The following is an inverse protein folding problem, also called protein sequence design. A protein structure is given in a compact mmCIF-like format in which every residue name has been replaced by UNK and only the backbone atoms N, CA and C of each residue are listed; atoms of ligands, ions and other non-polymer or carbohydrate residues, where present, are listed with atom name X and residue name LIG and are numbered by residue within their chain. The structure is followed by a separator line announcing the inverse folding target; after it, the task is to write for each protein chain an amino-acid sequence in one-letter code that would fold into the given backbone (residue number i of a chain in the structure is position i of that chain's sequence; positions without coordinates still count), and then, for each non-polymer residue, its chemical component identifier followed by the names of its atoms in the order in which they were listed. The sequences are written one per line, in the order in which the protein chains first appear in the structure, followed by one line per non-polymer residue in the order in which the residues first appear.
data_IF_846286339795
#
_entry.id   IF_846286339795
#
_cell.length_a   1.000
_cell.length_b   1.000
_cell.length_c   1.000
_cell.angle_alpha   90.00
_cell.angle_beta   90.00
_cell.angle_gamma   90.00
#
_symmetry.space_group_name_H-M   'P 1'
#
loop_
_entity.id
_entity.type
_entity.pdbx_description
1 polymer ?
#
# COMPACT_ATOMS: atom_id res chain seq x y z
N UNK A 1 -27.41 49.76 1.49
CA UNK A 1 -27.45 49.68 3.00
C UNK A 1 -26.70 48.98 3.77
N UNK A 2 -26.04 48.95 4.68
CA UNK A 2 -24.85 49.02 5.68
C UNK A 2 -25.27 48.31 6.26
N UNK A 3 -24.84 47.81 7.28
CA UNK A 3 -24.33 47.30 8.41
C UNK A 3 -24.58 45.92 9.04
N UNK A 4 -23.54 45.14 9.55
CA UNK A 4 -22.63 46.00 10.54
C UNK A 4 -21.74 44.61 11.26
N UNK A 5 -20.32 44.92 11.73
CA UNK A 5 -19.92 43.93 12.48
C UNK A 5 -20.44 44.02 13.88
N UNK A 6 -19.82 42.96 14.44
CA UNK A 6 -20.20 42.73 15.96
C UNK A 6 -19.57 41.07 15.95
N UNK A 7 -18.20 40.78 16.74
CA UNK A 7 -17.40 41.21 17.77
C UNK A 7 -17.63 40.24 19.23
N UNK A 8 -17.02 38.84 18.62
CA UNK A 8 -16.99 38.13 19.80
C UNK A 8 -15.49 37.61 21.02
N UNK A 9 -15.76 38.31 21.80
CA UNK A 9 -14.35 38.04 23.14
C UNK A 9 -13.96 36.53 23.29
N UNK A 10 -12.64 36.85 22.57
CA UNK A 10 -12.00 35.39 24.00
C UNK A 10 -11.98 35.64 25.20
N UNK A 11 -12.54 34.68 26.19
CA UNK A 11 -12.13 34.95 27.42
C UNK A 11 -11.20 33.61 27.83
N UNK A 12 -9.96 33.99 28.19
CA UNK A 12 -8.76 33.45 28.78
C UNK A 12 -9.22 32.85 29.67
N UNK A 13 -8.95 31.86 30.47
CA UNK A 13 -9.32 31.16 31.50
C UNK A 13 -8.02 30.92 32.34
N UNK A 14 -7.33 31.46 33.13
CA UNK A 14 -5.76 31.53 34.12
C UNK A 14 -6.47 30.34 35.07
N UNK A 15 -5.71 29.22 34.65
CA UNK A 15 -6.24 28.22 36.14
C UNK A 15 -4.76 28.70 37.34
N UNK A 16 -4.91 29.48 38.30
CA UNK A 16 -3.42 29.56 39.10
C UNK A 16 -3.19 28.22 39.90
N UNK A 17 -1.98 28.06 40.12
CA UNK A 17 -1.43 27.20 41.11
C UNK A 17 -1.44 25.89 41.63
N UNK A 18 -0.86 24.90 41.46
CA UNK A 18 0.14 23.90 42.23
C UNK A 18 1.36 23.70 42.18
N UNK A 19 1.97 24.34 43.28
CA UNK A 19 3.00 24.15 43.52
C UNK A 19 3.39 22.09 44.39
N UNK A 20 4.07 21.31 43.24
CA UNK A 20 4.63 20.44 44.15
C UNK A 20 5.68 20.22 43.51
N UNK A 21 6.59 20.16 44.67
CA UNK A 21 8.17 19.51 45.38
C UNK A 21 8.63 19.07 44.31
N UNK A 22 9.84 19.09 43.66
CA UNK A 22 10.47 18.49 42.69
C UNK A 22 11.84 17.63 43.77
N UNK A 23 11.23 16.44 43.85
CA UNK A 23 12.74 15.43 44.29
C UNK A 23 12.37 13.66 44.28
N UNK A 24 11.37 13.40 43.29
CA UNK A 24 11.16 11.90 43.46
C UNK A 24 11.25 11.22 41.81
N UNK A 25 11.09 12.19 40.78
CA UNK A 25 10.80 11.83 39.52
C UNK A 25 11.79 11.44 38.71
N UNK A 26 13.19 11.71 39.06
CA UNK A 26 14.24 12.26 38.19
C UNK A 26 14.77 10.26 38.33
N UNK A 27 14.82 9.75 39.16
CA UNK A 27 14.77 8.07 39.65
C UNK A 27 14.07 7.23 38.69
N UNK A 28 12.94 7.42 38.47
CA UNK A 28 12.23 6.56 37.55
C UNK A 28 12.26 6.85 36.14
N UNK A 29 12.54 8.15 35.88
CA UNK A 29 12.63 8.39 34.64
C UNK A 29 13.79 7.84 33.57
N UNK A 30 14.97 7.49 34.72
CA UNK A 30 16.25 6.90 34.39
C UNK A 30 15.97 5.36 34.05
N UNK A 31 15.45 4.32 35.31
CA UNK A 31 15.20 3.28 34.90
C UNK A 31 14.38 3.14 33.84
N UNK A 32 13.25 3.92 33.74
CA UNK A 32 12.64 3.76 32.09
C UNK A 32 13.19 3.93 30.85
N UNK A 33 14.42 4.70 30.93
CA UNK A 33 15.08 5.07 29.76
C UNK A 33 15.95 3.78 29.62
N UNK A 34 16.31 3.19 30.91
CA UNK A 34 17.57 2.23 30.71
C UNK A 34 17.38 1.03 30.13
N UNK A 35 15.56 0.81 30.84
CA UNK A 35 15.01 -0.63 30.06
C UNK A 35 14.82 -0.49 29.00
N UNK A 36 14.12 0.64 27.97
CA UNK A 36 13.91 1.17 27.07
C UNK A 36 14.64 1.11 26.13
N UNK A 37 16.08 1.14 26.31
CA UNK A 37 17.39 0.40 25.54
C UNK A 37 17.86 -0.76 25.97
N UNK A 38 17.45 -1.70 26.39
CA UNK A 38 17.97 -3.08 26.33
C UNK A 38 17.12 -4.13 25.32
N UNK A 39 15.95 -3.62 24.57
CA UNK A 39 14.75 -4.19 23.90
C UNK A 39 14.59 -3.88 22.73
N UNK A 40 15.47 -3.11 21.57
CA UNK A 40 14.82 -1.92 20.57
C UNK A 40 15.28 -3.17 19.16
N UNK A 41 14.25 -4.06 19.21
CA UNK A 41 14.66 -4.75 18.23
C UNK A 41 14.75 -4.45 16.66
N UNK A 42 14.88 -3.32 16.41
CA UNK A 42 15.19 -2.93 15.11
C UNK A 42 16.38 -2.41 15.34
N UNK A 43 16.73 -1.72 15.92
CA UNK A 43 18.16 -1.43 16.17
C UNK A 43 19.45 -2.45 16.64
N UNK A 44 18.59 -3.75 17.12
CA UNK A 44 19.23 -5.46 17.06
C UNK A 44 19.45 -5.62 15.99
N UNK A 45 18.42 -5.57 14.83
CA UNK A 45 18.69 -6.10 14.10
C UNK A 45 19.07 -5.37 12.95
N UNK A 46 19.34 -4.55 13.13
CA UNK A 46 20.04 -3.39 12.15
C UNK A 46 21.81 -3.76 12.10
N UNK A 47 21.80 -3.47 13.38
CA UNK A 47 23.18 -4.00 13.70
C UNK A 47 23.89 -5.54 13.70
N UNK A 48 23.27 -6.13 13.96
CA UNK A 48 23.55 -7.75 13.60
C UNK A 48 23.22 -8.14 12.45
N UNK A 49 21.73 -8.43 11.70
CA UNK A 49 21.92 -9.62 10.67
C UNK A 49 22.23 -7.89 9.23
N UNK A 50 21.92 -6.41 9.69
CA UNK A 50 21.20 -5.42 8.41
C UNK A 50 23.06 -5.32 8.35
N UNK A 51 24.79 -6.03 9.29
CA UNK A 51 25.97 -5.52 8.72
C UNK A 51 26.03 -3.93 9.20
N UNK A 52 25.40 -3.44 10.12
CA UNK A 52 26.20 -2.46 10.17
C UNK A 52 26.76 -2.30 11.64
N UNK A 53 27.70 -1.19 11.88
CA UNK A 53 28.24 -1.30 13.36
C UNK A 53 27.79 -0.35 14.01
N UNK A 54 27.60 0.93 13.05
CA UNK A 54 26.83 2.18 13.87
C UNK A 54 25.39 2.77 12.92
N UNK A 55 24.51 2.60 13.66
CA UNK A 55 23.76 3.70 13.60
C UNK A 55 23.63 5.00 13.90
N UNK A 56 23.79 6.15 12.99
CA UNK A 56 24.18 7.48 13.02
C UNK A 56 23.45 8.55 13.22
N UNK A 57 22.38 8.33 12.40
CA UNK A 57 21.35 8.85 12.46
C UNK A 57 19.53 8.34 12.46
N UNK A 58 18.96 9.13 13.13
CA UNK A 58 17.45 8.31 12.94
C UNK A 58 16.75 9.25 12.50
N UNK A 59 16.02 9.89 11.68
CA UNK A 59 15.22 10.78 10.75
C UNK A 59 13.65 10.76 10.19
N UNK A 60 12.59 11.00 10.68
CA UNK A 60 11.23 10.78 10.20
C UNK A 60 11.24 11.21 8.69
N UNK A 61 10.56 10.19 8.19
CA UNK A 61 9.69 10.15 6.75
C UNK A 61 8.70 10.78 6.96
N UNK A 62 8.05 11.65 6.37
CA UNK A 62 7.12 12.50 5.89
C UNK A 62 6.39 11.18 4.55
N UNK A 63 4.66 11.55 4.94
CA UNK A 63 3.62 10.66 4.22
C UNK A 63 3.32 9.38 5.09
N UNK A 64 1.81 9.00 4.74
CA UNK A 64 1.31 7.29 5.56
C UNK A 64 0.74 7.86 6.90
N UNK A 65 -0.74 7.46 6.66
CA UNK A 65 -1.93 8.08 7.45
C UNK A 65 -1.42 7.29 8.66
N UNK A 66 -1.19 5.86 8.17
CA UNK A 66 -1.04 5.27 9.77
C UNK A 66 -0.16 4.84 9.81
N UNK A 67 0.83 4.42 9.77
CA UNK A 67 2.13 4.02 9.99
C UNK A 67 3.29 4.94 10.26
N UNK A 68 4.45 5.19 11.32
CA UNK A 68 5.20 6.16 11.42
C UNK A 68 6.24 5.31 10.51
N UNK A 69 7.12 6.50 9.73
CA UNK A 69 8.24 6.05 8.83
C UNK A 69 9.43 6.88 9.59
N UNK A 70 10.59 6.04 9.55
CA UNK A 70 12.17 6.78 10.12
C UNK A 70 12.97 6.17 8.43
N UNK A 71 13.66 6.93 8.32
CA UNK A 71 14.85 6.52 8.09
C UNK A 71 15.92 6.22 8.80
N UNK A 72 16.94 4.73 8.73
CA UNK A 72 18.12 5.05 9.58
C UNK A 72 19.40 5.24 9.11
N UNK A 73 20.05 6.02 9.07
CA UNK A 73 21.68 6.53 8.28
C UNK A 73 22.41 5.10 9.33
N UNK A 74 23.19 4.66 8.87
CA UNK A 74 24.48 3.58 9.33
C UNK A 74 25.23 3.42 8.18
N UNK A 75 25.83 2.97 8.79
CA UNK A 75 28.14 2.91 8.40
C UNK A 75 28.03 1.99 7.24
N UNK A 76 26.55 1.33 6.93
CA UNK A 76 26.63 -0.03 5.90
C UNK A 76 25.22 0.33 5.15
N UNK A 77 25.11 1.71 4.91
CA UNK A 77 23.76 2.52 4.09
C UNK A 77 22.37 2.82 4.97
N UNK A 78 21.48 3.22 4.60
CA UNK A 78 20.42 3.63 4.93
C UNK A 78 18.85 2.39 5.07
N UNK A 79 18.85 2.48 6.11
CA UNK A 79 17.40 1.60 5.80
C UNK A 79 16.09 2.20 6.27
N UNK A 80 15.08 1.91 5.19
CA UNK A 80 13.99 2.39 5.44
C UNK A 80 12.79 1.46 6.89
N UNK A 81 12.37 2.29 7.63
CA UNK A 81 11.34 1.64 8.92
C UNK A 81 9.88 1.90 8.69
N UNK A 82 9.14 1.32 8.80
CA UNK A 82 7.59 1.74 9.25
C UNK A 82 7.09 1.02 10.45
N UNK A 83 6.57 1.57 11.78
CA UNK A 83 6.56 1.29 12.57
C UNK A 83 5.08 1.32 13.08
N UNK A 84 3.64 0.23 13.22
CA UNK A 84 2.48 0.70 13.75
C UNK A 84 2.59 0.24 15.11
N UNK A 85 1.87 1.23 16.25
CA UNK A 85 1.81 0.50 17.71
C UNK A 85 0.51 -0.25 17.99
N UNK A 86 -0.58 -0.17 17.16
CA UNK A 86 -1.96 -0.85 17.42
C UNK A 86 -2.46 -1.83 16.56
N UNK A 87 -1.27 -2.68 15.52
CA UNK A 87 -1.60 -3.32 14.88
C UNK A 87 -0.41 -4.54 14.77
N UNK A 88 -0.47 -5.79 14.83
CA UNK A 88 0.31 -6.58 14.88
C UNK A 88 0.99 -6.95 13.72
N UNK A 89 2.59 -7.80 13.73
CA UNK A 89 3.14 -8.20 12.85
C UNK A 89 2.54 -8.77 10.95
N UNK A 90 1.48 -9.33 11.29
CA UNK A 90 0.26 -9.59 9.94
C UNK A 90 0.48 -8.47 8.95
N UNK A 91 0.13 -7.67 9.72
CA UNK A 91 -0.08 -6.12 7.98
C UNK A 91 1.13 -6.20 7.34
N UNK A 92 2.12 -6.00 8.43
CA UNK A 92 3.40 -5.85 7.44
C UNK A 92 4.27 -6.94 6.97
N UNK A 93 3.56 -8.48 7.25
CA UNK A 93 3.85 -9.66 6.85
C UNK A 93 3.14 -9.53 5.21
N UNK A 94 2.14 -9.20 5.58
CA UNK A 94 1.23 -8.75 3.84
C UNK A 94 1.58 -8.08 3.07
N UNK A 95 2.43 -6.88 3.43
CA UNK A 95 3.31 -6.37 2.87
C UNK A 95 4.46 -6.68 2.71
N UNK A 96 5.41 -6.91 3.45
CA UNK A 96 6.10 -7.94 3.05
C UNK A 96 6.73 -9.36 1.80
N UNK A 97 5.89 -9.66 1.66
CA UNK A 97 5.60 -11.07 0.94
C UNK A 97 5.24 -10.26 -0.23
N UNK A 98 3.80 -9.05 -0.24
CA UNK A 98 3.65 -8.63 -1.48
C UNK A 98 4.72 -8.05 -2.71
N UNK A 99 5.44 -7.24 -1.17
CA UNK A 99 6.92 -6.85 -2.11
C UNK A 99 7.80 -7.50 -2.57
N UNK A 100 8.25 -8.93 -1.98
CA UNK A 100 9.03 -9.66 -2.66
C UNK A 100 8.78 -10.29 -3.58
N UNK A 101 7.02 -10.55 -3.81
CA UNK A 101 6.58 -10.87 -4.82
C UNK A 101 6.97 -10.22 -6.35
N UNK A 102 6.63 -8.84 -5.91
CA UNK A 102 7.05 -8.36 -6.93
C UNK A 102 8.62 -8.00 -7.31
N UNK A 103 9.49 -7.73 -6.21
CA UNK A 103 10.88 -7.67 -6.47
C UNK A 103 11.13 -9.48 -7.16
N UNK A 104 10.63 -10.13 -7.01
CA UNK A 104 11.18 -11.44 -7.55
C UNK A 104 11.05 -11.68 -9.07
N UNK A 105 9.77 -10.46 -9.41
CA UNK A 105 9.75 -10.79 -10.76
C UNK A 105 9.95 -9.58 -11.99
N UNK A 106 11.92 -8.41 -11.44
CA UNK A 106 12.72 -7.98 -12.05
C UNK A 106 12.32 -6.89 -12.75
N UNK A 107 10.95 -6.75 -12.39
CA UNK A 107 10.52 -5.94 -13.97
C UNK A 107 10.52 -4.17 -13.00
N UNK A 108 9.37 -3.51 -12.40
CA UNK A 108 9.47 -2.81 -11.41
C UNK A 108 9.94 -2.65 -10.37
N UNK A 109 10.44 -1.41 -10.13
CA UNK A 109 11.25 -1.26 -9.33
C UNK A 109 10.74 -1.19 -7.44
N UNK A 110 10.54 -2.24 -6.62
CA UNK A 110 9.99 -1.91 -5.39
C UNK A 110 10.81 -2.50 -4.14
N UNK A 111 10.75 -1.52 -3.01
CA UNK A 111 11.69 -1.39 -1.86
C UNK A 111 11.80 -2.99 -1.51
N UNK A 112 12.72 -3.43 -1.04
CA UNK A 112 13.36 -5.40 -0.72
C UNK A 112 12.90 -5.03 0.66
N UNK A 113 12.31 -6.04 1.02
CA UNK A 113 11.39 -5.86 2.63
C UNK A 113 12.57 -6.70 3.16
N UNK A 114 13.12 -6.32 4.20
CA UNK A 114 14.56 -6.89 4.95
C UNK A 114 13.77 -7.86 6.13
N UNK A 115 12.83 -7.06 7.03
CA UNK A 115 12.75 -7.71 8.07
C UNK A 115 11.06 -6.88 8.50
N UNK A 116 10.45 -8.38 9.17
CA UNK A 116 9.09 -7.92 10.07
C UNK A 116 8.96 -8.57 11.47
N UNK A 117 8.82 -7.95 12.39
CA UNK A 117 9.15 -8.23 13.38
C UNK A 117 7.47 -7.37 14.60
N UNK A 118 7.93 -8.36 15.70
CA UNK A 118 6.46 -7.18 17.27
C UNK A 118 7.41 -6.21 17.80
N UNK A 119 6.78 -5.34 18.13
CA UNK A 119 7.83 -4.14 19.17
C UNK A 119 7.18 -4.53 20.61
N UNK A 120 8.03 -4.62 21.78
CA UNK A 120 7.86 -5.05 23.31
C UNK A 120 6.90 -4.05 23.64
N UNK A 121 6.28 -3.02 23.18
CA UNK A 121 5.57 -2.46 23.84
C UNK A 121 4.11 -2.71 22.67
N UNK A 122 3.97 -3.64 22.08
CA UNK A 122 2.80 -3.68 20.93
C UNK A 122 2.90 -3.11 20.14
N UNK A 123 2.31 -3.75 18.66
CA UNK A 123 2.50 -3.46 17.80
C UNK A 123 3.62 -4.15 16.72
N UNK A 124 3.70 -3.65 15.84
CA UNK A 124 5.04 -4.01 14.56
C UNK A 124 5.76 -3.23 13.90
N UNK A 125 6.93 -3.92 13.38
CA UNK A 125 7.76 -2.98 12.45
C UNK A 125 7.98 -3.91 11.16
N UNK A 126 8.01 -3.30 10.30
CA UNK A 126 9.19 -3.49 8.78
C UNK A 126 10.36 -2.95 8.57
N UNK A 127 11.36 -3.20 8.19
CA UNK A 127 12.52 -2.73 7.92
C UNK A 127 12.91 -2.97 6.49
N UNK A 128 12.73 -2.03 5.77
CA UNK A 128 13.20 -2.45 4.19
C UNK A 128 14.47 -1.19 3.23
N UNK A 129 14.90 -1.88 2.10
CA UNK A 129 15.52 -1.06 1.67
C UNK A 129 15.15 0.27 1.81
N UNK A 130 15.95 1.23 2.14
CA UNK A 130 15.61 2.89 1.34
C UNK A 130 16.19 3.07 0.03
N UNK A 131 15.31 3.70 -0.55
CA UNK A 131 15.08 4.07 -1.98
C UNK A 131 15.05 5.57 -1.66
N UNK A 132 16.29 6.23 -2.51
CA UNK A 132 16.07 7.62 -2.67
C UNK A 132 15.30 8.26 -3.79
N UNK A 133 14.71 9.28 -3.53
CA UNK A 133 13.38 9.20 -4.50
C UNK A 133 14.29 10.68 -4.98
N UNK A 134 14.15 10.80 -6.44
CA UNK A 134 14.16 12.17 -7.50
C UNK A 134 12.74 13.31 -6.98
N UNK A 135 13.53 14.22 -7.68
CA UNK A 135 12.29 15.05 -7.74
C UNK A 135 11.17 15.36 -8.89
N UNK A 136 11.41 14.03 -9.69
CA UNK A 136 9.96 14.21 -11.01
C UNK A 136 9.63 12.73 -10.54
N UNK A 137 8.18 12.63 -11.12
CA UNK A 137 7.19 11.34 -11.02
C UNK A 137 7.85 10.24 -11.54
N UNK A 138 8.84 9.88 -12.51
CA UNK A 138 9.53 9.13 -12.99
C UNK A 138 8.65 9.29 -14.75
N UNK A 139 9.10 8.46 -15.54
CA UNK A 139 8.36 8.43 -17.21
C UNK A 139 7.35 7.53 -17.11
N UNK A 140 6.11 8.00 -17.51
CA UNK A 140 5.37 7.58 -17.67
C UNK A 140 5.08 6.19 -18.15
N UNK A 141 5.32 6.37 -19.44
CA UNK A 141 5.73 5.36 -20.84
C UNK A 141 6.41 4.06 -20.05
N UNK A 142 7.60 4.53 -19.25
CA UNK A 142 8.38 3.28 -18.65
C UNK A 142 7.34 2.82 -17.40
N UNK A 143 6.83 3.47 -16.22
CA UNK A 143 6.06 2.62 -15.42
C UNK A 143 4.86 1.97 -16.08
N UNK A 144 4.11 2.50 -17.08
CA UNK A 144 3.25 1.07 -18.03
C UNK A 144 4.16 -0.01 -18.48
N UNK A 145 5.07 0.19 -19.21
CA UNK A 145 5.73 -0.74 -19.81
C UNK A 145 6.11 -2.14 -18.58
N UNK A 146 6.72 -1.21 -17.40
CA UNK A 146 7.21 -2.60 -16.35
C UNK A 146 6.10 -3.08 -15.52
N UNK A 147 5.04 -2.23 -15.22
CA UNK A 147 3.84 -2.79 -14.73
C UNK A 147 3.62 -4.11 -15.79
N UNK A 148 2.96 -3.57 -17.13
CA UNK A 148 2.50 -4.83 -17.90
C UNK A 148 3.13 -5.80 -17.55
N UNK A 149 4.99 -5.71 -17.79
CA UNK A 149 6.16 -6.80 -17.40
C UNK A 149 5.35 -7.37 -16.36
N UNK A 150 5.65 -6.84 -15.30
CA UNK A 150 4.95 -7.41 -13.69
C UNK A 150 4.25 -8.26 -14.18
N UNK A 151 2.94 -8.05 -14.51
CA UNK A 151 1.50 -8.28 -14.68
C UNK A 151 1.92 -9.94 -15.55
N UNK A 152 2.90 -9.78 -16.15
CA UNK A 152 3.08 -10.89 -17.27
C UNK A 152 4.23 -11.80 -16.71
N UNK A 153 5.03 -11.86 -15.87
CA UNK A 153 6.04 -12.12 -15.50
C UNK A 153 5.46 -12.74 -14.01
N UNK A 154 4.70 -12.28 -13.55
CA UNK A 154 4.10 -12.65 -12.04
C UNK A 154 2.63 -13.30 -12.57
N UNK A 155 2.97 -14.76 -12.78
CA UNK A 155 1.66 -15.77 -12.79
C UNK A 155 1.55 -16.52 -11.61
N UNK A 156 0.28 -17.04 -11.33
CA UNK A 156 -0.02 -18.00 -10.31
C UNK A 156 -0.81 -19.12 -11.14
N UNK A 157 -0.51 -20.19 -10.62
CA UNK A 157 -1.20 -21.70 -10.87
C UNK A 157 -1.59 -22.06 -9.84
N UNK A 158 -1.84 -21.14 -8.87
CA UNK A 158 -2.91 -21.37 -7.59
C UNK A 158 -4.41 -21.15 -7.80
N UNK A 159 -4.32 -20.11 -8.95
CA UNK A 159 -5.57 -19.37 -9.36
C UNK A 159 -5.75 -17.69 -8.57
N UNK A 160 -6.86 -17.46 -8.22
CA UNK A 160 -7.00 -15.99 -7.50
C UNK A 160 -6.73 -16.05 -6.45
N UNK A 161 -5.88 -15.06 -5.58
CA UNK A 161 -6.03 -14.92 -4.12
C UNK A 161 -4.64 -14.69 -3.54
N UNK A 162 -4.34 -14.73 -2.73
CA UNK A 162 -2.31 -14.89 -1.91
C UNK A 162 -2.29 -15.51 -0.92
N UNK A 163 -1.21 -15.54 -0.93
CA UNK A 163 -1.16 -16.79 0.40
C UNK A 163 -1.32 -15.75 1.66
N UNK A 164 -1.33 -14.68 2.09
CA UNK A 164 -1.52 -14.15 3.25
C UNK A 164 -2.83 -12.89 2.81
N UNK A 165 -3.63 -12.85 4.09
CA UNK A 165 -5.01 -11.91 3.95
C UNK A 165 -3.53 -10.37 4.08
N UNK A 166 -4.22 -9.54 3.92
CA UNK A 166 -3.56 -8.11 3.52
C UNK A 166 -4.75 -6.95 3.83
N UNK A 167 -4.01 -5.37 3.95
CA UNK A 167 -4.81 -4.60 4.12
C UNK A 167 -4.69 -3.33 2.85
N UNK A 168 -5.93 -3.23 2.95
CA UNK A 168 -5.65 -1.15 1.80
C UNK A 168 -6.19 -0.67 2.81
N UNK A 169 -5.21 0.08 3.37
CA UNK A 169 -5.16 1.33 4.31
C UNK A 169 -5.76 0.59 5.75
N UNK A 170 -6.60 0.38 6.44
CA UNK A 170 -6.90 -0.10 7.51
C UNK A 170 -7.98 -1.01 7.21
N UNK A 171 -8.70 -1.22 6.16
CA UNK A 171 -9.29 -2.13 5.37
C UNK A 171 -8.64 -3.66 5.13
N UNK A 172 -9.58 -4.55 5.73
CA UNK A 172 -8.82 -6.19 5.32
C UNK A 172 -9.63 -6.37 4.62
N UNK A 173 -8.04 -6.93 3.59
CA UNK A 173 -8.78 -7.10 2.24
C UNK A 173 -8.63 -9.08 2.33
N UNK A 174 -9.78 -9.78 2.28
CA UNK A 174 -9.25 -11.48 1.91
C UNK A 174 -8.35 -11.87 0.83
N UNK A 175 -7.62 -12.72 0.84
CA UNK A 175 -6.99 -13.25 -0.34
C UNK A 175 -7.29 -14.76 -0.12
N UNK A 176 -8.42 -15.56 0.17
CA UNK A 176 -8.38 -16.89 0.24
C UNK A 176 -8.10 -17.66 -1.19
N UNK A 177 -7.21 -17.93 -1.69
CA UNK A 177 -7.51 -18.94 -3.23
C UNK A 177 -8.64 -19.73 -3.77
N UNK A 178 -8.99 -19.02 -4.94
CA UNK A 178 -10.26 -19.79 -5.54
C UNK A 178 -9.51 -19.77 -7.32
N UNK A 179 -10.25 -20.74 -7.74
CA UNK A 179 -9.93 -21.15 -9.41
C UNK A 179 -10.15 -20.44 -10.03
N UNK A 180 -11.42 -19.34 -9.55
CA UNK A 180 -12.43 -18.63 -11.06
C UNK A 180 -12.28 -17.18 -10.32
N UNK A 181 -11.56 -16.07 -11.53
CA UNK A 181 -12.23 -14.95 -11.25
C UNK A 181 -13.11 -14.18 -10.27
N UNK A 182 -14.60 -14.30 -11.70
CA UNK A 182 -16.10 -13.85 -10.73
C UNK A 182 -15.87 -14.48 -9.50
N UNK A 183 -15.75 -15.75 -9.49
CA UNK A 183 -15.99 -16.16 -7.54
C UNK A 183 -15.57 -15.32 -7.20
N UNK A 184 -13.88 -15.05 -7.14
CA UNK A 184 -12.91 -14.16 -6.21
C UNK A 184 -13.37 -13.12 -6.01
N UNK A 185 -13.39 -12.54 -7.28
CA UNK A 185 -14.04 -11.18 -7.30
C UNK A 185 -15.21 -10.21 -6.35
N UNK A 186 -16.53 -11.29 -6.84
CA UNK A 186 -17.41 -11.18 -6.36
C UNK A 186 -17.94 -10.97 -4.80
N UNK A 187 -16.92 -12.67 -4.33
CA UNK A 187 -16.94 -12.69 -3.11
C UNK A 187 -16.31 -11.90 -2.02
N UNK A 188 -14.88 -12.23 -2.41
CA UNK A 188 -13.37 -11.05 -1.59
C UNK A 188 -12.93 -9.82 -2.09
N UNK A 189 -13.81 -9.18 -3.12
CA UNK A 189 -13.68 -8.00 -3.57
C UNK A 189 -15.12 -7.07 -2.97
N UNK A 190 -15.98 -7.72 -4.43
CA UNK A 190 -17.14 -6.22 -4.74
C UNK A 190 -18.39 -6.96 -3.27
N UNK A 191 -17.96 -8.15 -2.85
CA UNK A 191 -19.25 -8.54 -2.32
C UNK A 191 -19.20 -8.27 -0.33
N UNK A 192 -17.45 -8.28 -0.64
CA UNK A 192 -16.97 -8.00 0.54
C UNK A 192 -17.11 -6.49 0.87
N UNK A 193 -16.75 -5.66 0.21
CA UNK A 193 -16.89 -4.13 0.22
C UNK A 193 -18.39 -3.99 0.44
N UNK A 194 -19.71 -4.64 -0.57
CA UNK A 194 -20.86 -4.25 -0.09
C UNK A 194 -20.81 -4.45 1.05
N UNK A 195 -20.95 -5.53 1.91
CA UNK A 195 -21.11 -5.87 3.33
C UNK A 195 -20.77 -5.33 4.30
N UNK A 196 -19.19 -4.42 4.40
CA UNK A 196 -18.42 -3.21 4.82
C UNK A 196 -19.79 -1.83 4.75
N UNK A 197 -20.01 -1.57 3.46
CA UNK A 197 -20.80 -0.08 3.52
C UNK A 197 -22.20 -0.78 4.23
N UNK A 198 -22.93 -1.64 3.68
CA UNK A 198 -23.81 -2.04 4.58
C UNK A 198 -23.99 -1.78 6.04
N UNK A 199 -23.07 -2.13 6.68
CA UNK A 199 -22.49 -2.33 8.13
C UNK A 199 -22.34 -1.22 8.42
N UNK A 200 -21.51 0.16 7.68
CA UNK A 200 -20.91 1.11 8.48
C UNK A 200 -21.97 2.44 7.89
N UNK A 201 -22.97 2.30 6.92
CA UNK A 201 -24.00 3.47 6.21
C UNK A 201 -25.03 2.99 6.16
N UNK A 202 -25.63 1.79 6.26
CA UNK A 202 -26.85 1.27 6.11
C UNK A 202 -27.32 1.35 4.58
N UNK A 203 -26.54 1.87 4.05
CA UNK A 203 -27.41 1.77 2.10
C UNK A 203 -27.82 0.75 1.61
N UNK A 204 -28.62 0.43 1.88
CA UNK A 204 -30.04 -1.32 1.49
C UNK A 204 -30.11 -1.15 -0.51
N UNK A 205 -30.13 0.18 -0.66
CA UNK A 205 -30.31 0.66 -2.29
C UNK A 205 -28.88 -0.03 -2.83
N UNK A 206 -27.85 0.87 -2.56
CA UNK A 206 -26.33 -0.31 -3.13
C UNK A 206 -26.04 -1.51 -2.57
N UNK A 207 -26.47 -1.93 -1.43
CA UNK A 207 -26.18 -3.15 -1.03
C UNK A 207 -27.42 -4.28 -2.27
N UNK A 208 -28.57 -3.95 -2.37
CA UNK A 208 -29.22 -4.55 -3.26
C UNK A 208 -28.81 -4.40 -4.77
N UNK A 209 -28.36 -3.47 -5.18
CA UNK A 209 -27.85 -2.92 -6.68
C UNK A 209 -26.70 -4.00 -6.75
N UNK A 210 -25.32 -4.04 -5.81
CA UNK A 210 -24.23 -4.25 -5.76
C UNK A 210 -24.43 -6.19 -5.83
N UNK A 211 -25.23 -6.46 -4.66
CA UNK A 211 -25.54 -7.74 -5.23
C UNK A 211 -26.68 -8.42 -6.59
N UNK A 212 -27.07 -7.51 -7.13
CA UNK A 212 -27.82 -8.13 -8.46
C UNK A 212 -26.12 -8.07 -9.68
N UNK A 213 -25.34 -7.34 -9.38
CA UNK A 213 -24.38 -7.37 -10.08
C UNK A 213 -23.34 -8.37 -10.01
N UNK A 214 -23.19 -8.79 -8.36
CA UNK A 214 -22.19 -9.93 -8.54
C UNK A 214 -23.13 -11.00 -8.39
N UNK A 215 -24.29 -11.08 -8.55
CA UNK A 215 -24.95 -12.50 -9.19
C UNK A 215 -24.86 -12.76 -10.48
N UNK A 216 -24.83 -11.42 -11.11
CA UNK A 216 -24.90 -11.44 -12.90
C UNK A 216 -23.52 -11.26 -13.43
N UNK A 217 -22.40 -11.36 -12.51
CA UNK A 217 -21.07 -10.34 -13.10
C UNK A 217 -20.82 -11.80 -14.38
N UNK A 218 -20.80 -13.17 -13.98
CA UNK A 218 -20.85 -14.17 -15.00
C UNK A 218 -20.66 -13.58 -16.50
N UNK A 219 -22.16 -12.99 -16.72
CA UNK A 219 -22.35 -12.71 -18.05
C UNK A 219 -21.39 -11.83 -18.52
N UNK A 220 -20.46 -11.00 -17.86
CA UNK A 220 -19.99 -10.40 -18.23
C UNK A 220 -18.23 -10.56 -18.48
N UNK A 221 -18.55 -11.88 -18.34
CA UNK A 221 -16.91 -12.58 -18.53
C UNK A 221 -17.07 -14.09 -19.18
N UNK A 222 -18.28 -13.95 -20.22
CA UNK A 222 -18.50 -15.00 -21.27
C UNK A 222 -17.19 -15.15 -22.27
N UNK A 223 -16.76 -15.84 -22.64
CA UNK A 223 -15.74 -16.25 -23.33
C UNK A 223 -14.69 -15.25 -23.05
N UNK A 224 -14.44 -14.70 -22.09
CA UNK A 224 -13.06 -14.25 -21.38
C UNK A 224 -12.61 -14.95 -20.55
N UNK A 225 -11.10 -15.27 -20.95
CA UNK A 225 -10.34 -16.13 -20.27
C UNK A 225 -9.56 -15.38 -19.94
N UNK A 226 -9.66 -15.39 -18.03
CA UNK A 226 -8.48 -14.73 -17.05
C UNK A 226 -7.69 -15.38 -16.95
N UNK A 227 -6.38 -14.67 -16.75
CA UNK A 227 -5.22 -15.64 -16.01
C UNK A 227 -5.01 -14.87 -14.92
N UNK A 228 -4.40 -14.93 -13.89
CA UNK A 228 -4.31 -14.54 -13.00
C UNK A 228 -2.59 -14.10 -12.68
N UNK A 229 -2.51 -12.53 -12.77
CA UNK A 229 -1.33 -12.51 -12.58
C UNK A 229 -1.66 -11.39 -11.06
N UNK A 230 0.31 -11.14 -10.69
CA UNK A 230 0.11 -10.25 -9.56
C UNK A 230 0.24 -9.19 -9.82
N UNK A 231 -0.86 -8.56 -8.65
CA UNK A 231 -1.37 -7.27 -8.57
C UNK A 231 -0.58 -6.55 -7.80
N UNK A 232 -0.02 -4.95 -7.89
CA UNK A 232 0.19 -4.05 -6.93
C UNK A 232 -1.09 -4.07 -5.57
N UNK A 233 -2.38 -3.68 -6.17
CA UNK A 233 -3.45 -3.76 -5.22
C UNK A 233 -3.92 -2.82 -4.82
N UNK A 234 -3.11 -1.72 -5.04
CA UNK A 234 -3.42 -0.14 -4.07
C UNK A 234 -2.74 0.79 -4.79
N UNK A 235 -2.65 0.42 -6.35
CA UNK A 235 -1.93 1.44 -7.38
C UNK A 235 -2.15 2.80 -7.76
N UNK A 236 -2.13 4.00 -6.23
CA UNK A 236 -2.54 5.40 -6.79
C UNK A 236 -1.28 6.29 -6.35
N UNK A 237 -1.55 7.48 -7.57
CA UNK A 237 -0.75 8.76 -6.93
C UNK A 237 0.99 8.43 -5.98
N UNK A 238 -0.32 8.24 -4.90
CA UNK A 238 0.95 8.09 -3.63
C UNK A 238 1.76 7.11 -3.60
N UNK A 239 1.16 6.09 -3.84
CA UNK A 239 1.89 4.96 -4.00
C UNK A 239 3.45 4.60 -5.34
N UNK A 240 3.17 5.75 -5.83
CA UNK A 240 3.54 5.63 -7.61
C UNK A 240 5.02 7.11 -6.78
N UNK A 241 6.62 6.83 -7.39
CA UNK A 241 7.54 7.47 -7.30
C UNK A 241 8.34 7.12 -8.53
N UNK A 242 9.43 8.12 -8.11
CA UNK A 242 11.05 7.60 -8.99
C UNK A 242 12.20 7.48 -8.20
N UNK A 243 13.07 7.48 -8.50
CA UNK A 243 14.30 6.94 -8.12
C UNK A 243 15.36 8.33 -8.31
N UNK A 244 16.38 8.77 -7.84
CA UNK A 244 16.88 9.49 -8.71
C UNK A 244 17.72 9.59 -9.89
N UNK A 245 17.33 8.19 -10.49
CA UNK A 245 17.90 7.85 -12.07
C UNK A 245 16.91 7.81 -12.50
N UNK A 246 15.51 8.28 -12.32
CA UNK A 246 14.76 8.62 -12.55
C UNK A 246 13.49 7.08 -13.19
N UNK A 247 13.96 6.18 -12.67
CA UNK A 247 13.15 4.61 -12.57
C UNK A 247 12.35 5.07 -12.34
N UNK A 248 11.04 4.45 -12.48
CA UNK A 248 9.69 4.01 -11.76
C UNK A 248 9.82 3.25 -10.90
N UNK A 249 9.22 3.76 -9.55
CA UNK A 249 8.99 3.43 -8.26
C UNK A 249 7.50 2.99 -7.82
N UNK A 250 7.43 2.09 -7.55
CA UNK A 250 6.02 1.86 -6.31
C UNK A 250 6.57 0.79 -5.69
N UNK A 251 5.38 1.50 -4.42
CA UNK A 251 5.24 1.43 -3.10
C UNK A 251 4.09 1.09 -2.03
N UNK A 252 3.99 0.58 -1.00
CA UNK A 252 2.90 0.00 -0.09
C UNK A 252 1.78 -0.59 -0.85
N UNK A 253 2.50 -2.00 -1.62
CA UNK A 253 1.40 -2.59 -2.07
C UNK A 253 0.40 -3.52 -1.42
N UNK A 254 -1.07 -3.56 -1.42
CA UNK A 254 -2.00 -4.64 -1.18
C UNK A 254 -2.32 -5.67 -1.66
N UNK A 255 -0.88 -6.59 -2.43
CA UNK A 255 -1.03 -7.75 -3.08
C UNK A 255 -1.51 -8.78 -3.41
N UNK A 256 -2.01 -9.03 -4.57
CA UNK A 256 -2.84 -10.56 -4.66
C UNK A 256 -2.85 -10.49 -6.15
N UNK A 257 -2.83 -12.10 -6.72
CA UNK A 257 -3.50 -12.33 -7.86
C UNK A 257 -4.43 -11.88 -8.29
N UNK A 258 -4.79 -11.73 -9.54
CA UNK A 258 -6.26 -11.41 -9.86
C UNK A 258 -6.09 -10.88 -11.72
N UNK A 259 -7.05 -10.34 -12.03
CA UNK A 259 -7.16 -10.07 -13.39
C UNK A 259 -6.67 -8.83 -13.47
N UNK A 260 -5.39 -8.67 -14.09
CA UNK A 260 -5.04 -7.37 -14.64
C UNK A 260 -5.56 -6.08 -14.85
N UNK A 261 -6.52 -5.73 -15.30
CA UNK A 261 -7.67 -4.95 -15.29
C UNK A 261 -7.79 -4.77 -14.14
N UNK A 262 -8.19 -5.32 -13.04
CA UNK A 262 -8.19 -4.73 -11.52
C UNK A 262 -7.10 -3.83 -10.95
N UNK A 263 -6.50 -3.82 -11.50
CA UNK A 263 -4.97 -3.07 -10.74
C UNK A 263 -5.44 -1.21 -11.63
N UNK A 264 -6.44 -1.53 -12.27
CA UNK A 264 -6.83 0.05 -12.52
C UNK A 264 -8.06 0.70 -12.36
N UNK A 265 -8.86 -0.07 -11.26
CA UNK A 265 -9.77 0.46 -10.07
C UNK A 265 -9.63 1.69 -9.57
N UNK A 266 -7.86 1.92 -9.26
CA UNK A 266 -7.67 3.34 -8.74
C UNK A 266 -6.69 4.27 -9.54
N UNK A 267 -7.45 4.08 -10.86
CA UNK A 267 -6.58 5.11 -12.24
C UNK A 267 -7.11 6.37 -12.03
N UNK A 268 -8.51 6.51 -11.50
CA UNK A 268 -8.80 8.40 -11.25
C UNK A 268 -7.90 8.91 -10.38
N UNK A 269 -7.46 8.61 -9.54
CA UNK A 269 -6.30 9.26 -8.73
C UNK A 269 -5.29 8.32 -8.72
N UNK A 270 -4.59 7.98 -9.86
CA UNK A 270 -2.74 7.46 -10.46
C UNK A 270 -2.24 8.66 -10.39
N UNK A 271 -3.11 8.94 -11.78
CA UNK A 271 -2.72 10.37 -12.52
C UNK A 271 -2.12 9.63 -13.68
N UNK A 272 -2.64 8.35 -14.13
CA UNK A 272 -1.60 7.67 -15.77
C UNK A 272 -2.34 8.63 -16.80
N UNK A 273 -1.60 8.78 -17.75
CA UNK A 273 -1.39 9.54 -18.89
C UNK A 273 -1.69 8.03 -19.74
N UNK A 274 -1.88 9.24 -21.68
CA UNK A 274 -2.08 8.45 -21.93
C UNK A 274 -0.92 7.42 -23.05
N UNK A 275 0.02 7.81 -22.04
CA UNK A 275 1.67 7.37 -22.29
C UNK A 275 1.84 5.91 -21.56
N UNK A 276 1.31 6.37 -20.59
CA UNK A 276 0.76 4.79 -19.94
C UNK A 276 0.64 3.65 -20.07
N UNK A 277 -0.63 3.91 -20.58
CA UNK A 277 -1.72 3.57 -21.29
C UNK A 277 -1.61 2.65 -22.62
N UNK A 278 -0.73 3.65 -23.48
CA UNK A 278 0.04 3.06 -24.63
C UNK A 278 1.06 2.22 -24.54
N UNK A 279 1.77 1.76 -23.32
CA UNK A 279 2.86 1.59 -23.04
C UNK A 279 2.53 0.13 -22.42
N UNK A 280 1.44 0.36 -21.81
CA UNK A 280 1.34 -0.70 -20.86
C UNK A 280 0.70 -2.00 -21.89
N UNK A 281 -0.58 -1.09 -22.64
CA UNK A 281 -1.03 -2.68 -23.45
C UNK A 281 -0.53 -2.80 -25.10
N UNK A 282 0.80 -1.81 -25.17
CA UNK A 282 1.98 -2.65 -26.14
C UNK A 282 2.60 -3.68 -25.40
N UNK A 283 2.92 -3.92 -24.45
CA UNK A 283 3.39 -4.75 -23.41
C UNK A 283 2.26 -6.03 -23.84
N UNK A 284 1.08 -5.62 -22.90
CA UNK A 284 0.13 -6.75 -23.11
C UNK A 284 -0.27 -7.66 -23.98
N UNK A 285 -0.54 -6.69 -25.26
CA UNK A 285 -1.15 -7.09 -26.53
C UNK A 285 -0.44 -7.57 -27.48
N UNK A 286 0.74 -7.79 -27.14
CA UNK A 286 1.90 -8.71 -28.24
C UNK A 286 1.19 -9.17 -28.77
N UNK A 287 1.08 -9.16 -30.42
CA UNK A 287 0.69 -9.70 -31.45
C UNK A 287 -0.03 -11.06 -31.94
N UNK A 288 0.39 -12.08 -30.81
CA UNK A 288 -0.40 -12.94 -30.38
C UNK A 288 -1.33 -13.09 -29.79
N UNK A 289 -1.92 -12.30 -29.43
CA UNK A 289 -3.09 -12.20 -28.22
C UNK A 289 -4.11 -11.11 -29.41
N UNK A 290 -4.27 -10.96 -30.26
CA UNK A 290 -5.06 -9.83 -30.74
C UNK A 290 -6.12 -10.19 -31.68
N UNK A 291 -5.97 -11.91 -32.00
CA UNK A 291 -7.36 -12.78 -32.37
C UNK A 291 -8.27 -13.55 -31.00
N UNK A 292 -8.26 -12.71 -30.17
CA UNK A 292 -9.22 -13.41 -28.86
C UNK A 292 -10.11 -12.35 -27.81
N UNK A 293 -9.26 -11.38 -28.11
CA UNK A 293 -9.55 -10.06 -26.97
C UNK A 293 -10.46 -8.78 -27.87
N UNK A 294 -12.06 -9.19 -27.81
CA UNK A 294 -12.74 -8.35 -28.42
C UNK A 294 -12.04 -6.92 -28.40
N UNK A 295 -12.36 -6.09 -29.68
CA UNK A 295 -12.26 -4.35 -29.56
C UNK A 295 -11.72 -3.85 -28.53
N UNK A 296 -10.64 -3.07 -28.86
CA UNK A 296 -10.02 -1.78 -27.85
C UNK A 296 -11.24 -0.85 -27.70
N UNK A 297 -12.08 -0.66 -28.06
CA UNK A 297 -13.36 0.32 -27.50
C UNK A 297 -13.78 0.56 -25.83
N UNK A 298 -13.73 -0.43 -25.49
CA UNK A 298 -14.28 -0.40 -24.09
C UNK A 298 -13.17 0.56 -23.22
N UNK A 299 -12.01 0.75 -23.41
CA UNK A 299 -11.49 1.93 -22.73
C UNK A 299 -11.18 3.10 -23.00
N UNK A 300 -12.06 3.59 -24.56
CA UNK A 300 -12.44 4.70 -25.08
C UNK A 300 -13.41 5.71 -24.15
N UNK A 301 -14.23 4.67 -23.21
CA UNK A 301 -15.10 5.60 -22.26
C UNK A 301 -14.56 5.58 -20.78
N UNK A 302 -13.39 5.84 -20.54
CA UNK A 302 -12.68 5.96 -19.13
C UNK A 302 -11.88 7.54 -19.41
N UNK A 303 -11.82 7.71 -20.55
CA UNK A 303 -10.46 8.93 -20.71
C UNK A 303 -11.10 10.13 -21.43
N UNK A 304 -12.77 10.29 -21.07
CA UNK A 304 -13.75 11.42 -21.24
C UNK A 304 -14.54 11.69 -20.18
N UNK A 305 -13.95 11.58 -18.62
CA UNK A 305 -14.85 11.86 -17.90
C UNK A 305 -13.99 12.55 -16.50
#
# INVERSE_FOLDING_TARGET
MSMGLSGATSTSFVCSSCQLRPSRLRSRQRSFAIAAMAEDPIREWILSEGQATKITRITPVGGGCINRANRYDTDAGPFFVKTNRGIGPSMFEGEALGLSAMYDTRTVRVPRPLKVGALPSGGSYIIMEFIEFGSSRGDQSELGRKLAEMHKAGKSEKGFGFDVNNTIGSTPQINTWTSDWVDFYGKHRLGYQLKLAMDQYGDYAIHQKGNKLVKNMKLLFENIEVVPCLLHGDLWSGNISSGIDGEPVILDPACYYGHCEAEFGMSWCAGFGASFYSSYFQVIFTKKCSSKFGNPGFFHLLGDA
#
